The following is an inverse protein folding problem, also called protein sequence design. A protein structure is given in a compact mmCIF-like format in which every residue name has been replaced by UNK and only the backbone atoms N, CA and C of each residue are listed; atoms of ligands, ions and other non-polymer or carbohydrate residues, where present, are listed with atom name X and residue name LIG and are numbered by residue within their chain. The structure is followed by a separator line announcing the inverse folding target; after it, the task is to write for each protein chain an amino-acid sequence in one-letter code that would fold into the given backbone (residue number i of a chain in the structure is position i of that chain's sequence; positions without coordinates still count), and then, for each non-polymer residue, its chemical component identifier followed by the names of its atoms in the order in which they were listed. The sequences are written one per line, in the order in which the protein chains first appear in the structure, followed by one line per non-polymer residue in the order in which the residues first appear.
data_IF_646874256502
#
_entry.id   IF_646874256502
#
_cell.length_a   1.000
_cell.length_b   1.000
_cell.length_c   1.000
_cell.angle_alpha   90.00
_cell.angle_beta   90.00
_cell.angle_gamma   90.00
#
_symmetry.space_group_name_H-M   'P 1'
#
loop_
_entity.id
_entity.type
_entity.pdbx_description
1 polymer ?
#
# COMPACT_ATOMS: atom_id res chain seq x y z
N UNK A 1 10.46 49.72 -24.07
CA UNK A 1 9.68 48.57 -24.85
C UNK A 1 11.11 47.49 -24.78
N UNK A 2 12.16 47.27 -24.58
CA UNK A 2 13.13 46.53 -23.59
C UNK A 2 12.40 46.54 -22.38
N UNK A 3 12.35 46.90 -21.36
CA UNK A 3 12.15 47.37 -20.14
C UNK A 3 10.51 46.17 -19.74
N UNK A 4 9.86 46.60 -20.30
CA UNK A 4 8.59 45.98 -19.96
C UNK A 4 7.95 44.86 -20.70
N UNK A 5 9.30 44.19 -21.86
CA UNK A 5 8.97 42.53 -21.74
C UNK A 5 9.79 42.09 -20.89
N UNK A 6 11.06 42.53 -20.27
CA UNK A 6 11.43 42.37 -19.37
C UNK A 6 11.09 41.68 -18.21
N UNK A 7 10.53 42.85 -17.72
CA UNK A 7 9.35 42.61 -16.86
C UNK A 7 8.09 41.69 -16.78
N UNK A 8 7.64 41.43 -17.53
CA UNK A 8 6.84 40.58 -18.32
C UNK A 8 7.72 38.86 -18.33
N UNK A 9 8.62 38.71 -18.55
CA UNK A 9 8.97 37.14 -18.84
C UNK A 9 9.70 37.38 -17.61
N UNK A 10 10.12 37.97 -16.79
CA UNK A 10 10.30 38.16 -14.88
C UNK A 10 9.58 37.76 -14.00
N UNK A 11 8.08 37.90 -14.54
CA UNK A 11 6.51 37.42 -13.66
C UNK A 11 6.26 36.31 -14.26
N UNK A 12 6.46 36.06 -15.79
CA UNK A 12 5.93 34.73 -16.12
C UNK A 12 6.54 33.54 -15.52
N UNK A 13 8.09 34.01 -15.19
CA UNK A 13 9.23 33.18 -15.10
C UNK A 13 8.83 32.73 -13.35
N UNK A 14 8.76 33.58 -12.74
CA UNK A 14 8.63 33.48 -11.47
C UNK A 14 7.33 32.34 -11.22
N UNK A 15 6.29 32.93 -11.75
CA UNK A 15 4.64 32.10 -12.14
C UNK A 15 5.32 30.40 -12.40
N UNK A 16 6.24 30.29 -13.08
CA UNK A 16 6.11 28.80 -13.65
C UNK A 16 7.23 28.16 -12.61
N UNK A 17 8.04 29.19 -11.60
CA UNK A 17 9.04 28.51 -11.20
C UNK A 17 7.73 28.39 -9.55
N UNK A 18 6.47 28.84 -9.36
CA UNK A 18 6.12 28.39 -8.62
C UNK A 18 5.14 26.92 -9.07
N UNK A 19 4.59 27.45 -10.04
CA UNK A 19 3.86 26.04 -10.79
C UNK A 19 4.67 24.65 -10.57
N UNK A 20 6.14 24.72 -10.83
CA UNK A 20 7.10 23.48 -10.70
C UNK A 20 7.35 23.24 -9.70
N UNK A 21 7.35 24.01 -8.79
CA UNK A 21 6.95 23.74 -6.82
C UNK A 21 5.98 23.14 -6.74
N UNK A 22 5.04 23.55 -6.66
CA UNK A 22 3.54 22.90 -6.28
C UNK A 22 3.57 21.80 -7.08
N UNK A 23 3.48 21.21 -8.46
CA UNK A 23 3.61 19.91 -9.93
C UNK A 23 5.13 19.04 -8.52
N UNK A 24 6.22 19.56 -8.30
CA UNK A 24 7.11 18.94 -7.42
C UNK A 24 6.53 17.89 -6.04
N UNK A 25 5.91 18.73 -5.17
CA UNK A 25 5.40 18.54 -3.99
C UNK A 25 4.15 17.68 -4.50
N UNK A 26 3.19 17.51 -5.30
CA UNK A 26 2.03 16.98 -6.09
C UNK A 26 2.47 15.71 -6.22
N UNK A 27 3.75 15.09 -7.19
CA UNK A 27 4.50 14.30 -7.38
C UNK A 27 4.91 12.98 -5.93
N UNK A 28 5.99 14.50 -5.52
CA UNK A 28 5.57 13.55 -4.15
C UNK A 28 4.60 13.18 -2.89
N UNK A 29 3.99 13.50 -3.36
CA UNK A 29 2.85 13.06 -2.13
C UNK A 29 1.76 11.88 -3.33
N UNK A 30 1.59 12.29 -4.58
CA UNK A 30 1.91 10.74 -5.14
C UNK A 30 2.29 9.57 -4.93
N UNK A 31 4.02 9.86 -5.20
CA UNK A 31 4.80 9.15 -4.84
C UNK A 31 4.74 7.89 -3.49
N UNK A 32 4.37 8.76 -2.76
CA UNK A 32 3.63 8.03 -1.13
C UNK A 32 2.87 7.45 -0.85
N UNK A 33 1.48 7.98 -1.72
CA UNK A 33 0.67 7.19 -1.97
C UNK A 33 0.78 6.10 -2.98
N UNK A 34 1.22 5.83 -3.75
CA UNK A 34 1.64 4.80 -4.49
C UNK A 34 2.47 3.59 -3.69
N UNK A 35 3.30 4.09 -2.87
CA UNK A 35 4.47 2.98 -1.95
C UNK A 35 3.19 2.44 -0.92
N UNK A 36 2.18 3.43 -0.73
CA UNK A 36 1.15 2.87 0.04
C UNK A 36 0.62 1.43 0.38
N UNK A 37 0.01 2.00 -1.10
CA UNK A 37 -1.21 1.31 -2.04
C UNK A 37 -0.43 -0.18 -2.32
N UNK A 38 0.54 -0.11 -3.25
CA UNK A 38 1.75 -1.26 -3.61
C UNK A 38 1.73 -2.21 -1.81
N UNK A 39 1.83 -1.58 -0.39
CA UNK A 39 2.26 -2.13 0.61
C UNK A 39 0.89 -2.94 0.77
N UNK A 40 0.56 -2.09 1.03
CA UNK A 40 -1.82 -3.29 0.71
C UNK A 40 -1.91 -3.87 0.29
N UNK A 41 -1.49 -4.29 -1.30
CA UNK A 41 -1.66 -5.07 -2.16
C UNK A 41 -0.87 -6.18 -2.10
N UNK A 42 0.56 -6.00 -1.29
CA UNK A 42 1.16 -6.88 -0.90
C UNK A 42 0.56 -8.24 -0.23
N UNK A 43 0.43 -7.36 0.94
CA UNK A 43 -0.49 -7.57 2.41
C UNK A 43 -1.99 -8.42 1.98
N UNK A 44 -2.25 -7.63 0.77
CA UNK A 44 -3.14 -8.82 0.69
C UNK A 44 -3.62 -10.26 -0.28
N UNK A 45 -2.07 -9.79 -1.12
CA UNK A 45 -2.12 -10.97 -1.96
C UNK A 45 -1.28 -12.02 -0.84
N UNK A 46 -0.28 -11.82 0.15
CA UNK A 46 0.17 -12.46 1.38
C UNK A 46 -1.14 -13.61 1.95
N UNK A 47 -2.53 -12.76 2.47
CA UNK A 47 -3.59 -13.34 3.12
C UNK A 47 -4.31 -14.22 1.95
N UNK A 48 -4.40 -13.63 0.71
CA UNK A 48 -4.84 -14.98 0.03
C UNK A 48 -4.51 -15.69 -0.22
N UNK A 49 -2.83 -16.07 -0.47
CA UNK A 49 -1.93 -16.98 -0.72
C UNK A 49 -1.94 -18.01 0.64
N UNK A 50 -2.26 -17.34 2.34
CA UNK A 50 -2.32 -18.13 3.16
C UNK A 50 -3.69 -18.99 3.94
N UNK A 51 -4.98 -18.01 3.19
CA UNK A 51 -6.26 -18.60 2.79
C UNK A 51 -6.22 -20.00 1.81
N UNK A 52 -5.69 -20.07 0.88
CA UNK A 52 -5.20 -20.63 -0.45
C UNK A 52 -4.58 -22.09 0.21
N UNK A 53 -3.68 -21.94 0.47
CA UNK A 53 -2.77 -23.17 1.64
C UNK A 53 -3.55 -23.38 2.37
N UNK A 54 -4.34 -22.51 3.30
CA UNK A 54 -5.41 -23.41 4.40
C UNK A 54 -6.23 -24.29 3.69
N UNK A 55 -6.87 -23.55 2.75
CA UNK A 55 -7.92 -24.56 2.12
C UNK A 55 -7.58 -25.98 1.09
N UNK A 56 -6.16 -25.52 1.08
CA UNK A 56 -5.59 -27.08 0.11
C UNK A 56 -4.97 -28.10 1.00
N UNK A 57 -4.35 -27.53 2.75
CA UNK A 57 -3.73 -28.53 3.02
C UNK A 57 -4.80 -29.54 3.73
N UNK A 58 -6.42 -28.67 3.52
CA UNK A 58 -7.48 -30.01 3.94
C UNK A 58 -7.03 -29.79 5.88
N UNK A 59 -6.57 -28.47 6.28
CA UNK A 59 -6.71 -28.59 7.64
C UNK A 59 -7.51 -27.57 8.59
N UNK A 60 -8.98 -28.31 8.51
CA UNK A 60 -9.48 -27.99 9.31
C UNK A 60 -9.36 -27.68 10.45
N UNK A 61 -9.43 -26.20 11.32
CA UNK A 61 -8.80 -25.97 12.49
C UNK A 61 -9.22 -26.79 13.63
N UNK A 62 -8.35 -27.84 14.59
CA UNK A 62 -8.76 -28.75 14.88
C UNK A 62 -10.12 -28.36 15.76
N UNK A 63 -11.30 -29.22 15.28
CA UNK A 63 -12.34 -28.39 16.62
C UNK A 63 -11.76 -28.75 18.02
N UNK A 64 -12.10 -28.02 18.94
CA UNK A 64 -11.68 -27.78 20.30
C UNK A 64 -12.47 -29.34 20.65
N UNK A 65 -13.41 -30.23 20.35
CA UNK A 65 -13.80 -31.53 20.07
C UNK A 65 -12.50 -32.43 20.22
N UNK A 66 -12.05 -32.20 18.59
CA UNK A 66 -11.12 -32.88 18.21
C UNK A 66 -10.01 -33.22 19.02
N UNK A 67 -9.37 -32.14 19.67
CA UNK A 67 -8.39 -31.74 20.35
C UNK A 67 -8.46 -32.53 22.21
N UNK A 68 -10.11 -32.78 22.45
CA UNK A 68 -10.63 -33.31 23.51
C UNK A 68 -10.66 -34.84 23.43
N UNK A 69 -10.79 -35.20 21.90
CA UNK A 69 -10.39 -36.84 22.43
C UNK A 69 -9.28 -37.33 21.79
N UNK A 70 -7.81 -36.46 21.46
CA UNK A 70 -6.89 -37.11 21.45
C UNK A 70 -6.45 -37.35 22.86
N UNK A 71 -6.54 -36.28 23.82
CA UNK A 71 -6.40 -36.34 24.78
C UNK A 71 -7.11 -37.17 26.61
N UNK A 72 -8.19 -37.97 25.84
CA UNK A 72 -8.69 -39.06 26.53
C UNK A 72 -7.78 -39.55 27.19
N UNK A 73 -7.69 -40.54 28.52
CA UNK A 73 -6.45 -41.32 29.01
C UNK A 73 -6.86 -42.93 28.37
N UNK A 74 -6.58 -43.57 28.18
CA UNK A 74 -6.69 -45.29 27.99
C UNK A 74 -8.20 -45.58 29.19
N UNK A 75 -9.47 -45.83 29.18
CA UNK A 75 -9.90 -46.67 29.93
C UNK A 75 -9.12 -47.93 29.77
N UNK A 76 -8.74 -48.81 31.34
CA UNK A 76 -8.28 -50.02 31.55
C UNK A 76 -9.74 -50.04 32.31
#
# INVERSE_FOLDING_TARGET
MNEKRLEEIESTLAHHEQSLQDLSDLVQVQWKEIERLKRHLERASDTIEDLQDRLESGDKPMSVSDIAARNKPPHY
#
